data_IF_863736708086
#
_entry.id   IF_863736708086
#
_cell.length_a   1.000
_cell.length_b   1.000
_cell.length_c   1.000
_cell.angle_alpha   90.00
_cell.angle_beta   90.00
_cell.angle_gamma   90.00
#
_symmetry.space_group_name_H-M   'P 1'
#
loop_
_entity.id
_entity.type
_entity.pdbx_description
1 polymer ?
#
# COMPACT_ATOMS: atom_id res chain seq x y z
N UNK A 1 -3.24 -9.09 -14.68
CA UNK A 1 -2.97 -7.59 -15.50
C UNK A 1 -1.80 -7.87 -15.84
N UNK A 2 -1.89 -8.49 -17.70
CA UNK A 2 0.03 -8.26 -18.25
C UNK A 2 0.15 -6.89 -18.31
N UNK A 3 0.92 -6.47 -17.99
CA UNK A 3 1.03 -4.96 -18.09
C UNK A 3 0.91 -4.57 -19.71
N UNK A 4 0.99 -3.37 -20.08
CA UNK A 4 1.25 -2.68 -21.32
C UNK A 4 3.12 -2.60 -21.25
N UNK A 5 3.29 -2.70 -22.92
CA UNK A 5 5.03 -3.04 -23.13
C UNK A 5 5.16 -1.35 -23.42
N UNK A 6 6.32 -1.01 -23.23
CA UNK A 6 6.85 0.19 -23.67
C UNK A 6 6.62 1.13 -24.71
N UNK A 7 6.37 0.40 -26.06
CA UNK A 7 5.55 1.43 -27.12
C UNK A 7 4.31 1.74 -26.72
N UNK A 8 3.36 1.18 -26.45
CA UNK A 8 2.14 1.22 -26.04
C UNK A 8 2.15 2.29 -25.26
N UNK A 9 3.09 1.87 -23.65
CA UNK A 9 3.24 2.81 -22.87
C UNK A 9 3.52 4.40 -23.13
N UNK A 10 4.56 4.17 -23.71
CA UNK A 10 4.89 6.19 -24.85
C UNK A 10 4.11 6.62 -25.83
N UNK A 11 3.15 5.62 -25.95
CA UNK A 11 1.83 6.08 -26.94
C UNK A 11 1.02 6.73 -26.22
N UNK A 12 0.45 6.53 -25.06
CA UNK A 12 -0.95 6.67 -24.01
C UNK A 12 -0.29 8.30 -23.01
N UNK A 13 1.32 8.06 -22.54
CA UNK A 13 1.74 8.71 -21.67
C UNK A 13 1.23 10.22 -22.15
N UNK A 14 1.42 11.15 -23.08
CA UNK A 14 0.50 12.59 -23.05
C UNK A 14 -0.35 12.67 -22.91
N UNK A 15 -1.63 11.36 -23.35
CA UNK A 15 -2.63 11.34 -23.19
C UNK A 15 -2.95 11.56 -21.47
N UNK A 16 -2.43 10.83 -20.47
CA UNK A 16 -2.39 10.48 -19.25
C UNK A 16 -1.66 12.19 -18.62
N UNK A 17 -0.99 12.30 -19.31
CA UNK A 17 -0.32 13.85 -18.81
C UNK A 17 -1.61 14.90 -18.94
N UNK A 18 -2.14 15.12 -20.19
CA UNK A 18 -3.14 15.64 -20.31
C UNK A 18 -4.11 15.24 -19.15
N UNK A 19 -4.76 14.45 -19.42
CA UNK A 19 -5.75 14.07 -18.54
C UNK A 19 -5.44 14.47 -16.95
N UNK A 20 -4.10 14.22 -16.37
CA UNK A 20 -4.25 14.82 -14.87
C UNK A 20 -3.73 16.32 -14.70
N UNK A 21 -3.59 16.87 -16.13
CA UNK A 21 -3.54 18.42 -15.93
C UNK A 21 -5.03 19.30 -16.30
N UNK A 22 -6.06 18.16 -16.68
CA UNK A 22 -7.45 18.80 -16.31
C UNK A 22 -7.87 19.18 -15.25
N UNK A 23 -8.63 20.35 -14.89
CA UNK A 23 -9.11 20.99 -13.42
C UNK A 23 -9.80 20.10 -12.70
N UNK A 24 -10.82 19.29 -14.09
CA UNK A 24 -12.05 18.75 -13.50
C UNK A 24 -11.84 17.35 -12.68
N UNK A 25 -10.44 17.13 -13.35
CA UNK A 25 -9.90 15.65 -13.05
C UNK A 25 -9.47 16.03 -11.31
N UNK A 26 -8.35 16.98 -11.29
CA UNK A 26 -7.79 17.19 -10.46
C UNK A 26 -8.98 17.12 -8.84
N UNK A 27 -10.14 18.46 -9.31
CA UNK A 27 -11.28 18.17 -8.63
C UNK A 27 -11.91 17.02 -7.82
N UNK A 28 -11.93 15.77 -9.09
CA UNK A 28 -12.15 14.83 -8.81
C UNK A 28 -11.78 13.84 -7.68
N UNK A 29 -10.25 13.57 -7.83
CA UNK A 29 -9.25 13.18 -7.12
C UNK A 29 -9.25 13.86 -5.77
N UNK A 30 -9.91 15.03 -5.35
CA UNK A 30 -10.11 15.48 -4.17
C UNK A 30 -10.84 14.72 -3.15
N UNK A 31 -12.32 14.36 -4.03
CA UNK A 31 -13.27 13.16 -3.50
C UNK A 31 -12.79 11.61 -3.91
N UNK A 32 -11.40 11.56 -4.00
CA UNK A 32 -10.97 10.17 -3.64
C UNK A 32 -10.59 9.13 -3.10
N UNK A 33 -11.25 9.42 -2.16
CA UNK A 33 -11.67 9.07 -0.54
C UNK A 33 -13.14 7.82 -0.90
N UNK A 34 -13.70 8.22 -2.60
CA UNK A 34 -15.34 7.75 -2.61
C UNK A 34 -14.86 6.42 -3.74
N UNK A 35 -13.31 6.59 -4.36
CA UNK A 35 -13.24 5.62 -5.13
C UNK A 35 -12.07 4.78 -4.93
N UNK A 36 -11.77 3.66 -5.76
CA UNK A 36 -10.45 2.64 -5.31
C UNK A 36 -9.27 3.05 -6.41
N UNK A 37 -8.61 4.17 -5.99
CA UNK A 37 -7.72 4.92 -6.46
C UNK A 37 -6.05 4.95 -5.38
N UNK A 38 -4.96 4.31 -6.40
CA UNK A 38 -4.12 4.15 -5.39
C UNK A 38 -3.44 4.90 -5.20
N UNK A 39 -2.84 5.35 -3.88
CA UNK A 39 -2.74 6.64 -3.86
C UNK A 39 -1.06 6.82 -4.67
N UNK A 40 -0.05 5.64 -4.76
CA UNK A 40 0.57 6.02 -5.94
C UNK A 40 0.47 6.63 -7.26
N UNK A 41 -0.66 6.68 -7.68
CA UNK A 41 -1.10 6.81 -8.96
C UNK A 41 -1.02 8.47 -9.27
N UNK A 42 -0.87 9.64 -8.27
CA UNK A 42 -0.51 10.83 -7.92
C UNK A 42 1.27 11.41 -8.32
N UNK A 43 1.76 10.30 -8.00
CA UNK A 43 3.26 10.45 -7.76
C UNK A 43 3.68 9.95 -9.23
N UNK A 44 3.25 8.91 -9.75
CA UNK A 44 3.28 8.36 -11.42
C UNK A 44 2.59 9.50 -12.17
N UNK A 45 1.40 10.24 -12.69
CA UNK A 45 0.97 11.17 -13.18
C UNK A 45 1.67 12.07 -13.35
N UNK A 46 2.30 12.70 -11.84
CA UNK A 46 3.41 13.91 -11.75
C UNK A 46 4.41 13.91 -12.65
N UNK A 47 4.97 12.58 -12.40
CA UNK A 47 6.70 12.35 -13.23
C UNK A 47 6.05 11.59 -14.40
N UNK A 48 5.38 11.88 -15.24
CA UNK A 48 4.55 10.74 -16.72
C UNK A 48 5.76 10.58 -17.57
N UNK A 49 6.13 12.19 -17.91
CA UNK A 49 7.41 12.10 -18.96
C UNK A 49 8.41 11.79 -18.66
N UNK A 50 8.83 11.76 -17.14
CA UNK A 50 9.99 10.95 -16.89
C UNK A 50 9.94 9.66 -17.02
N UNK A 51 9.15 8.87 -16.47
CA UNK A 51 8.56 7.41 -16.71
C UNK A 51 8.22 6.96 -18.27
N UNK A 52 7.89 7.97 -18.97
CA UNK A 52 8.02 7.49 -20.33
C UNK A 52 8.87 8.01 -21.09
N UNK A 53 9.89 8.35 -20.48
CA UNK A 53 11.06 8.36 -21.78
C UNK A 53 11.52 7.22 -21.75
N UNK A 54 12.46 7.14 -22.98
CA UNK A 54 12.95 5.74 -23.80
C UNK A 54 14.14 5.19 -22.96
N UNK A 55 14.58 6.33 -22.47
CA UNK A 55 15.79 6.02 -21.33
C UNK A 55 15.43 6.03 -20.29
N UNK A 56 14.33 5.37 -19.69
CA UNK A 56 13.68 5.44 -18.35
C UNK A 56 14.12 4.21 -17.69
N UNK A 57 14.99 4.63 -16.11
CA UNK A 57 15.49 3.54 -15.27
C UNK A 57 14.68 3.58 -14.10
N UNK A 58 13.96 3.09 -13.49
CA UNK A 58 13.25 3.25 -12.12
C UNK A 58 14.57 3.44 -10.89
N UNK A 59 13.69 4.79 -10.11
CA UNK A 59 14.66 5.06 -9.36
C UNK A 59 14.37 4.27 -8.28
N UNK A 60 14.92 4.21 -6.94
CA UNK A 60 14.61 3.93 -5.69
C UNK A 60 12.95 4.13 -5.19
N UNK A 61 12.51 5.98 -5.52
CA UNK A 61 11.32 5.73 -5.22
C UNK A 61 10.42 5.32 -6.19
N UNK A 62 10.56 5.45 -7.57
CA UNK A 62 9.43 4.67 -8.27
C UNK A 62 9.07 3.41 -7.61
N UNK A 63 10.15 2.41 -7.26
CA UNK A 63 10.42 1.08 -7.18
C UNK A 63 9.50 0.84 -5.51
N UNK A 64 9.53 2.10 -4.69
CA UNK A 64 9.20 2.12 -3.24
C UNK A 64 7.47 2.59 -3.41
N UNK A 65 7.46 3.36 -4.66
CA UNK A 65 6.05 4.16 -5.22
C UNK A 65 5.24 2.68 -5.79
N UNK A 66 5.80 1.70 -6.50
CA UNK A 66 5.09 0.77 -7.30
C UNK A 66 4.36 -0.03 -6.25
N UNK A 67 3.36 -0.65 -6.73
CA UNK A 67 2.30 -1.63 -6.18
C UNK A 67 1.85 -3.00 -6.56
N UNK A 68 2.68 -3.83 -6.33
CA UNK A 68 2.18 -5.25 -6.39
C UNK A 68 1.59 -6.11 -5.43
N UNK A 69 0.62 -6.72 -5.62
CA UNK A 69 0.26 -7.09 -4.89
C UNK A 69 0.76 -8.46 -4.12
N UNK A 70 1.04 -8.75 -3.58
CA UNK A 70 2.00 -9.99 -2.60
C UNK A 70 0.64 -11.09 -2.71
N UNK A 71 0.88 -12.12 -3.58
CA UNK A 71 0.06 -13.28 -3.84
C UNK A 71 0.50 -14.91 -2.93
N UNK A 72 2.10 -14.56 -2.82
CA UNK A 72 2.56 -15.64 -2.48
C UNK A 72 3.45 -15.21 -0.91
N UNK A 73 3.64 -16.30 0.03
CA UNK A 73 5.13 -15.59 0.83
C UNK A 73 6.17 -15.82 0.13
N UNK A 74 6.83 -14.69 0.84
CA UNK A 74 8.35 -14.44 0.45
C UNK A 74 9.23 -14.02 1.76
N UNK A 75 10.41 -14.93 1.37
CA UNK A 75 11.20 -14.94 2.86
C UNK A 75 12.51 -14.03 2.19
N UNK A 76 13.00 -12.89 3.07
CA UNK A 76 14.25 -12.33 3.04
C UNK A 76 15.07 -12.40 4.12
N UNK A 77 16.35 -12.63 4.14
CA UNK A 77 17.18 -12.89 4.86
C UNK A 77 18.70 -11.63 4.66
N UNK A 78 18.41 -11.00 6.21
CA UNK A 78 19.59 -10.24 5.97
C UNK A 78 20.07 -10.12 7.33
N UNK A 79 21.55 -9.66 7.44
CA UNK A 79 22.38 -9.58 8.19
C UNK A 79 22.33 -8.02 8.55
N UNK A 80 21.81 -7.66 9.97
CA UNK A 80 21.90 -6.32 10.59
C UNK A 80 22.68 -6.05 11.76
N UNK A 81 23.24 -5.05 11.77
CA UNK A 81 24.49 -5.39 13.00
C UNK A 81 25.11 -6.84 13.34
N UNK A 82 25.28 -7.40 12.65
CA UNK A 82 25.64 -8.56 12.67
C UNK A 82 24.76 -10.04 13.15
N UNK A 83 23.36 -9.78 13.20
CA UNK A 83 22.39 -10.56 13.74
C UNK A 83 21.88 -10.51 12.09
N UNK A 84 21.71 -12.19 11.99
CA UNK A 84 20.78 -12.91 11.04
C UNK A 84 19.24 -12.28 11.15
N UNK A 85 18.31 -11.60 10.24
CA UNK A 85 17.03 -11.38 10.82
C UNK A 85 16.46 -11.63 8.97
N UNK A 86 15.11 -12.62 9.36
CA UNK A 86 14.77 -13.45 8.47
C UNK A 86 13.34 -12.27 8.04
N UNK A 87 12.82 -12.07 7.74
CA UNK A 87 11.82 -11.33 7.22
C UNK A 87 10.98 -11.90 6.54
N UNK A 88 9.61 -12.08 6.65
CA UNK A 88 8.44 -12.82 5.78
C UNK A 88 7.21 -11.80 5.43
N UNK A 89 7.40 -11.89 4.30
CA UNK A 89 6.11 -10.96 3.81
C UNK A 89 4.95 -12.35 2.95
N UNK A 90 3.67 -11.16 4.05
CA UNK A 90 2.53 -12.27 3.65
C UNK A 90 1.72 -11.46 2.83
N UNK A 91 0.87 -11.99 1.79
CA UNK A 91 -0.39 -10.86 1.42
C UNK A 91 -1.20 -10.37 2.52
N UNK A 92 -1.88 -9.63 2.93
CA UNK A 92 -3.04 -9.06 3.60
C UNK A 92 -4.20 -9.04 3.07
N UNK A 93 -4.62 -9.36 2.09
CA UNK A 93 -5.84 -9.06 1.10
C UNK A 93 -6.16 -10.88 1.88
N UNK A 94 -7.75 -10.49 1.95
CA UNK A 94 -8.91 -11.55 2.35
C UNK A 94 -8.60 -12.67 2.09
N UNK A 95 -8.43 -12.89 0.48
CA UNK A 95 -7.89 -13.87 -0.14
C UNK A 95 -6.26 -14.91 0.18
N UNK A 96 -5.50 -13.67 0.85
CA UNK A 96 -4.29 -14.63 1.36
C UNK A 96 -3.90 -14.83 2.61
N UNK A 97 -4.93 -14.31 3.15
CA UNK A 97 -5.06 -14.66 4.79
C UNK A 97 -4.70 -15.79 5.30
N UNK A 98 -5.28 -16.83 4.66
CA UNK A 98 -5.39 -18.55 4.84
C UNK A 98 -3.99 -18.92 4.80
N UNK A 99 -3.44 -18.33 3.77
CA UNK A 99 -1.65 -18.51 4.06
C UNK A 99 -1.02 -18.08 5.20
N UNK A 100 -1.55 -17.42 5.56
CA UNK A 100 -0.34 -17.21 6.76
C UNK A 100 -0.28 -18.29 8.37
N UNK A 101 -0.86 -18.91 8.36
CA UNK A 101 -0.68 -20.56 8.83
C UNK A 101 0.49 -20.82 8.61
N UNK A 102 1.29 -21.10 7.76
CA UNK A 102 2.20 -21.39 7.50
C UNK A 102 3.43 -21.09 7.31
N UNK A 103 2.90 -19.50 8.23
CA UNK A 103 4.30 -18.44 8.64
C UNK A 103 4.30 -18.72 10.18
N UNK A 104 3.32 -19.32 11.23
CA UNK A 104 3.40 -19.08 12.17
C UNK A 104 4.40 -19.92 13.23
N UNK A 105 5.07 -20.70 12.73
CA UNK A 105 6.22 -21.63 13.54
C UNK A 105 7.66 -20.54 13.51
N UNK A 106 8.06 -20.61 14.61
CA UNK A 106 9.60 -20.21 14.71
C UNK A 106 9.50 -18.51 14.45
N UNK A 107 8.43 -18.10 14.59
CA UNK A 107 8.28 -16.55 14.30
C UNK A 107 8.82 -15.71 15.70
N UNK A 108 9.70 -14.50 15.78
CA UNK A 108 10.46 -13.85 17.08
C UNK A 108 9.37 -13.38 17.16
N UNK A 109 9.04 -12.48 16.07
CA UNK A 109 7.91 -10.88 16.10
C UNK A 109 7.03 -10.99 15.01
N UNK A 110 5.91 -10.39 15.44
CA UNK A 110 4.42 -9.48 14.12
C UNK A 110 4.86 -7.99 14.14
N UNK A 111 5.65 -7.80 13.00
CA UNK A 111 5.40 -6.23 12.32
C UNK A 111 3.91 -5.97 12.12
N UNK A 112 3.43 -5.26 12.41
CA UNK A 112 1.50 -5.59 11.55
C UNK A 112 1.25 -3.92 11.65
N UNK A 113 1.31 -4.04 10.49
CA UNK A 113 1.07 -2.40 9.24
C UNK A 113 -0.42 -2.21 9.37
N UNK A 114 -0.72 -0.96 9.59
CA UNK A 114 -2.11 -0.44 9.81
C UNK A 114 -1.64 1.01 8.78
N UNK A 115 -2.50 1.24 7.57
CA UNK A 115 -2.36 2.38 7.12
C UNK A 115 -3.51 3.13 7.35
N UNK A 116 -3.27 3.93 8.27
CA UNK A 116 -3.35 5.13 8.83
C UNK A 116 -4.47 5.97 8.42
N UNK A 117 -3.96 6.22 7.24
CA UNK A 117 -4.83 7.69 6.65
C UNK A 117 -6.11 7.29 5.77
N UNK A 118 -5.79 5.85 5.81
CA UNK A 118 -7.37 5.29 5.32
C UNK A 118 -8.89 4.74 6.06
N UNK A 119 -9.11 5.75 7.16
CA UNK A 119 -9.85 5.97 7.71
C UNK A 119 -11.26 6.44 7.40
N UNK A 120 -11.19 6.90 6.38
CA UNK A 120 -12.25 7.19 5.49
C UNK A 120 -12.91 6.63 4.13
N UNK A 121 -11.75 5.40 3.72
CA UNK A 121 -11.76 4.18 2.50
C UNK A 121 -12.52 3.24 3.30
N UNK A 122 -13.31 2.54 2.47
CA UNK A 122 -13.19 0.81 1.99
C UNK A 122 -12.15 -0.14 1.57
N UNK A 123 -12.63 -1.14 2.05
CA UNK A 123 -11.74 -2.28 1.20
C UNK A 123 -12.00 -2.38 -0.25
N UNK A 124 -11.04 -3.02 -1.14
CA UNK A 124 -11.61 -3.42 -2.34
C UNK A 124 -12.23 -4.39 -2.02
N UNK A 125 -12.33 -5.44 -1.92
CA UNK A 125 -13.03 -6.65 -1.82
C UNK A 125 -14.47 -7.12 -1.44
N UNK A 126 -15.22 -5.92 -0.88
CA UNK A 126 -16.43 -5.77 -0.52
C UNK A 126 -17.03 -4.58 -0.77
N UNK A 127 -16.09 -3.27 -1.10
CA UNK A 127 -17.03 -2.09 -0.97
C UNK A 127 -17.56 -1.90 0.29
N UNK A 128 -17.34 -2.59 1.31
CA UNK A 128 -18.31 -2.00 2.59
C UNK A 128 -17.87 -1.59 3.31
N UNK A 129 -16.91 -2.44 3.83
CA UNK A 129 -16.26 -2.59 4.95
C UNK A 129 -14.68 -1.58 5.04
N UNK A 130 -15.20 -0.51 6.10
CA UNK A 130 -14.16 0.09 6.23
C UNK A 130 -12.34 -0.07 6.69
N UNK A 131 -11.44 0.52 6.12
CA UNK A 131 -10.20 -0.21 6.10
C UNK A 131 -9.20 -0.11 7.91
N UNK A 132 -9.66 0.83 8.21
CA UNK A 132 -9.32 0.67 9.36
C UNK A 132 -10.26 0.01 10.34
N UNK A 133 -11.08 0.38 9.84
CA UNK A 133 -11.74 -1.05 10.93
C UNK A 133 -11.55 -2.26 10.71
N UNK A 134 -11.66 -2.99 9.39
CA UNK A 134 -10.49 -4.21 8.89
C UNK A 134 -9.76 -4.36 9.63
N UNK A 135 -8.77 -3.49 9.63
CA UNK A 135 -7.60 -3.69 10.22
C UNK A 135 -7.57 -4.30 11.97
N UNK A 136 -8.24 -3.28 12.43
CA UNK A 136 -8.93 -3.36 14.07
C UNK A 136 -9.25 -4.59 14.36
N UNK A 137 -9.79 -5.92 13.15
CA UNK A 137 -10.64 -7.24 13.57
C UNK A 137 -9.54 -7.67 13.40
N UNK A 138 -8.57 -7.91 12.62
CA UNK A 138 -7.21 -8.45 11.94
C UNK A 138 -6.50 -8.35 13.43
N UNK A 139 -6.05 -7.08 13.83
CA UNK A 139 -4.78 -7.16 14.56
C UNK A 139 -5.93 -7.70 16.27
N UNK A 140 -6.91 -7.87 16.09
CA UNK A 140 -7.68 -8.49 17.34
C UNK A 140 -7.11 -10.07 16.98
N UNK A 141 -7.53 -10.54 16.28
CA UNK A 141 -7.37 -11.55 16.26
C UNK A 141 -6.17 -11.95 16.45
N UNK A 142 -5.07 -11.44 16.08
CA UNK A 142 -3.81 -11.80 15.83
C UNK A 142 -3.42 -11.57 17.18
N UNK A 143 -3.69 -10.59 18.22
CA UNK A 143 -2.94 -10.56 19.45
C UNK A 143 -3.77 -11.47 20.21
N UNK A 144 -4.82 -11.83 20.76
CA UNK A 144 -5.58 -12.80 20.56
C UNK A 144 -5.72 -14.27 20.27
N UNK A 145 -4.31 -14.46 19.74
CA UNK A 145 -4.13 -15.87 18.85
C UNK A 145 -3.24 -16.42 19.74
N UNK A 146 -3.86 -17.86 20.84
CA UNK A 146 -2.76 -18.67 21.47
C UNK A 146 -1.50 -18.94 20.69
N UNK A 147 -1.21 -18.88 19.51
CA UNK A 147 0.22 -19.48 18.68
C UNK A 147 0.60 -17.74 19.14
N UNK A 148 0.73 -17.10 19.68
CA UNK A 148 1.82 -16.18 19.25
C UNK A 148 1.42 -15.48 21.08
N UNK A 149 1.13 -16.00 22.08
CA UNK A 149 1.88 -15.87 23.22
C UNK A 149 2.78 -15.54 23.74
N UNK A 150 4.19 -15.93 23.23
CA UNK A 150 5.56 -15.79 22.90
C UNK A 150 5.93 -15.03 22.33
N UNK A 151 5.34 -13.99 21.37
CA UNK A 151 5.80 -13.65 20.23
C UNK A 151 5.43 -12.15 20.47
N UNK A 152 6.81 -11.29 20.11
CA UNK A 152 6.09 -9.89 20.04
C UNK A 152 5.20 -9.33 19.10
N UNK A 153 4.47 -8.31 19.28
CA UNK A 153 3.96 -7.78 18.09
C UNK A 153 3.80 -6.32 18.25
N UNK A 154 4.64 -5.58 17.20
CA UNK A 154 4.62 -4.39 16.82
C UNK A 154 3.89 -3.91 15.76
N UNK A 155 3.24 -2.91 16.29
CA UNK A 155 2.17 -2.23 15.31
C UNK A 155 2.59 -0.98 14.98
N UNK A 156 2.92 -0.46 13.56
CA UNK A 156 3.55 -0.06 13.09
C UNK A 156 2.33 0.97 12.36
N UNK A 157 1.95 2.01 12.82
CA UNK A 157 0.60 3.41 12.17
C UNK A 157 1.71 3.79 11.03
N UNK A 158 1.10 3.29 9.84
CA UNK A 158 2.15 3.81 8.86
C UNK A 158 1.06 4.71 8.10
N UNK A 159 1.53 5.42 7.17
CA UNK A 159 1.07 6.95 6.60
C UNK A 159 0.80 7.67 6.94
N UNK A 160 1.30 7.94 8.60
CA UNK A 160 1.19 9.20 9.34
C UNK A 160 1.14 10.20 8.40
N UNK A 161 2.35 10.88 7.44
CA UNK A 161 2.19 11.84 6.48
C UNK A 161 0.90 11.96 5.89
N UNK A 162 0.20 11.11 5.16
CA UNK A 162 -0.79 11.09 4.63
C UNK A 162 -2.03 11.33 5.62
N UNK A 163 -1.79 10.98 6.58
CA UNK A 163 -2.96 10.87 7.79
C UNK A 163 -3.03 12.31 8.20
N UNK A 164 -1.95 13.20 8.32
CA UNK A 164 -1.92 14.63 8.89
C UNK A 164 -2.32 15.60 7.27
N UNK A 165 -1.63 15.02 6.23
CA UNK A 165 -2.39 15.98 5.22
C UNK A 165 -3.37 16.30 5.09
N UNK A 166 -4.77 14.89 5.36
CA UNK A 166 -6.06 14.71 5.31
C UNK A 166 -7.00 16.07 6.36
N UNK A 167 -6.27 15.47 8.14
CA UNK A 167 -6.37 16.52 9.03
C UNK A 167 -6.63 17.90 8.81
N UNK A 168 -5.22 18.44 7.62
CA UNK A 168 -5.34 19.70 7.12
C UNK A 168 -6.39 20.48 6.42
N UNK A 169 -6.86 19.62 5.43
CA UNK A 169 -8.05 19.43 4.39
C UNK A 169 -9.53 19.88 5.31
N UNK A 170 -9.76 19.01 6.40
CA UNK A 170 -10.31 19.10 7.21
C UNK A 170 -10.71 19.97 8.01
N UNK A 171 -9.68 20.48 8.35
CA UNK A 171 -9.73 22.06 9.38
C UNK A 171 -10.08 23.20 8.70
N UNK A 172 -9.75 23.37 7.20
CA UNK A 172 -10.14 24.02 6.01
C UNK A 172 -11.51 24.79 5.97
N UNK A 173 -12.71 23.70 6.34
CA UNK A 173 -13.67 23.58 6.24
C UNK A 173 -14.97 23.97 7.58
N UNK A 174 -14.24 24.76 8.97
CA UNK A 174 -14.52 25.08 10.03
C UNK A 174 -14.25 26.25 9.93
#
# INVERSE_FOLDING_TARGET
>A
MRGVDQATFIEIAPIVYDFWNDQAIKKTYEQRNLYQISESCVYFFEHINRVASPDYYPTNKDILYCRKATRTITEHVFEIQRVPFRFIDVGGQRSQRQKWFQCFSDITSILFMVASSEYDQVILEDRRTNRVVESRSIFETIVNNKSFVNVSIILFMNKSDLLEGKRFLNRNEY
#
